data_IF_862945820935
#
_entry.id   IF_862945820935
#
_cell.length_a   1.000
_cell.length_b   1.000
_cell.length_c   1.000
_cell.angle_alpha   90.00
_cell.angle_beta   90.00
_cell.angle_gamma   90.00
#
_symmetry.space_group_name_H-M   'P 1'
#
loop_
_entity.id
_entity.type
_entity.pdbx_description
1 polymer ?
#
# COMPACT_ATOMS: atom_id res chain seq x y z
N UNK A 1 6.63 24.46 -10.42
CA UNK A 1 5.01 23.90 -10.96
C UNK A 1 4.09 23.31 -9.62
N UNK A 2 3.04 23.40 -9.71
CA UNK A 2 2.24 23.75 -8.37
C UNK A 2 0.99 22.52 -8.79
N UNK A 3 0.91 21.71 -8.09
CA UNK A 3 0.52 19.75 -8.28
C UNK A 3 -0.90 20.39 -7.02
N UNK A 4 -2.15 19.87 -7.82
CA UNK A 4 -2.85 19.61 -7.30
C UNK A 4 -3.93 18.38 -6.97
N UNK A 5 -3.87 17.79 -5.57
CA UNK A 5 -4.09 16.32 -5.21
C UNK A 5 -5.88 16.01 -4.99
N UNK A 6 -5.94 15.17 -5.99
CA UNK A 6 -7.55 14.72 -5.51
C UNK A 6 -7.93 13.38 -5.56
N UNK A 7 -8.61 13.32 -3.94
CA UNK A 7 -9.66 11.52 -4.01
C UNK A 7 -10.74 11.64 -2.70
N UNK A 8 -11.35 10.95 -3.39
CA UNK A 8 -12.77 10.59 -2.47
C UNK A 8 -12.71 10.32 -0.90
N UNK A 9 -11.56 9.63 -0.64
CA UNK A 9 -11.38 9.12 -0.10
C UNK A 9 -11.06 10.17 1.59
N UNK A 10 -11.20 9.87 3.18
CA UNK A 10 -10.47 10.35 3.85
C UNK A 10 -8.52 9.89 3.78
N UNK A 11 -8.42 11.53 4.02
CA UNK A 11 -6.98 11.15 3.73
C UNK A 11 -6.44 10.27 5.02
N UNK A 12 -5.13 9.51 4.69
CA UNK A 12 -4.21 9.04 6.11
C UNK A 12 -4.93 7.65 6.31
N UNK A 13 -5.92 7.90 6.22
CA UNK A 13 -6.51 6.29 6.70
C UNK A 13 -7.00 4.97 5.91
N UNK A 14 -5.94 5.17 4.76
CA UNK A 14 -6.11 3.37 3.96
C UNK A 14 -4.22 3.82 3.42
N UNK A 15 -4.22 2.70 3.03
CA UNK A 15 -3.24 2.54 1.93
C UNK A 15 -3.02 3.71 1.01
N UNK A 16 -4.18 3.94 -0.07
CA UNK A 16 -4.12 4.96 -0.66
C UNK A 16 -3.87 6.15 -0.38
N UNK A 17 -4.80 6.47 1.13
CA UNK A 17 -4.53 7.41 1.70
C UNK A 17 -2.85 7.89 2.09
N UNK A 18 -2.95 6.87 2.64
CA UNK A 18 -1.23 7.25 3.10
C UNK A 18 -0.26 7.56 2.19
N UNK A 19 -0.19 6.46 0.75
CA UNK A 19 0.69 7.07 -0.40
C UNK A 19 0.33 8.75 -0.81
N UNK A 20 -1.09 8.65 -0.67
CA UNK A 20 -1.01 10.40 -0.97
C UNK A 20 -0.32 11.11 -0.27
N UNK A 21 -0.42 11.06 0.84
CA UNK A 21 0.16 11.93 2.24
C UNK A 21 1.86 11.58 1.72
N UNK A 22 2.12 10.56 1.74
CA UNK A 22 3.76 10.21 1.36
C UNK A 22 4.00 10.97 0.08
N UNK A 23 3.08 10.94 -0.58
CA UNK A 23 3.54 11.64 -1.86
C UNK A 23 3.94 13.18 -1.77
N UNK A 24 2.82 13.81 -1.05
CA UNK A 24 2.62 15.11 -1.19
C UNK A 24 4.04 15.80 -0.19
N UNK A 25 4.90 14.65 0.78
CA UNK A 25 5.25 15.06 1.23
C UNK A 25 6.78 14.80 0.46
N UNK A 26 7.20 13.84 -0.24
CA UNK A 26 7.78 14.38 -0.77
C UNK A 26 8.39 14.91 -1.88
N UNK A 27 6.93 15.23 -2.66
CA UNK A 27 6.96 16.41 -3.58
C UNK A 27 7.41 17.98 -2.84
N UNK A 28 6.62 18.17 -1.76
CA UNK A 28 7.32 19.31 -0.61
C UNK A 28 8.47 19.27 -0.28
N UNK A 29 9.50 18.23 -0.38
CA UNK A 29 10.76 18.31 -0.45
C UNK A 29 11.55 18.79 -1.52
N UNK A 30 11.23 18.29 -3.09
CA UNK A 30 11.63 19.14 -4.03
C UNK A 30 11.28 20.37 -4.25
N UNK A 31 10.45 21.52 -3.63
CA UNK A 31 10.07 22.53 -3.31
C UNK A 31 9.09 22.56 -4.45
N UNK A 32 7.93 22.15 -4.35
CA UNK A 32 6.78 21.82 -5.08
C UNK A 32 6.04 22.73 -4.22
N UNK A 33 4.50 23.79 -4.95
CA UNK A 33 3.58 24.27 -4.11
C UNK A 33 2.68 22.98 -3.95
N UNK A 34 1.73 22.77 -2.83
CA UNK A 34 0.84 22.12 -3.10
C UNK A 34 -0.42 22.65 -2.92
N UNK A 35 -1.77 21.91 -3.50
CA UNK A 35 -2.85 21.72 -2.53
C UNK A 35 -3.00 20.17 -2.28
N UNK A 36 -4.87 20.02 -2.06
CA UNK A 36 -5.36 18.66 -1.91
C UNK A 36 -6.95 18.83 -1.79
N UNK A 37 -7.82 18.19 -2.41
CA UNK A 37 -8.81 18.18 -2.21
C UNK A 37 -9.14 16.54 -2.03
N UNK A 38 -10.17 16.33 -0.92
CA UNK A 38 -10.94 15.48 -0.14
C UNK A 38 -11.51 15.34 0.08
N UNK A 39 -12.47 14.23 0.66
CA UNK A 39 -13.24 13.55 1.08
C UNK A 39 -13.11 13.56 2.65
N UNK A 40 -14.18 13.80 3.49
CA UNK A 40 -14.29 14.19 5.13
C UNK A 40 -15.42 14.15 5.47
N UNK A 41 -15.49 13.41 7.19
CA UNK A 41 -16.86 13.30 7.93
C UNK A 41 -16.87 14.31 8.22
N UNK A 42 -18.04 15.03 8.34
CA UNK A 42 -18.44 16.42 9.33
C UNK A 42 -17.81 16.54 11.26
N UNK A 43 -17.87 15.10 11.21
CA UNK A 43 -17.23 14.87 12.81
C UNK A 43 -15.64 15.28 12.60
N UNK A 44 -14.76 15.27 11.41
CA UNK A 44 -13.63 14.91 11.16
C UNK A 44 -12.77 16.25 11.58
N UNK A 45 -11.40 16.26 12.27
CA UNK A 45 -10.93 17.62 12.68
C UNK A 45 -10.05 18.07 11.04
N UNK A 46 -10.45 18.79 10.92
CA UNK A 46 -10.15 19.76 9.62
C UNK A 46 -8.38 20.21 10.02
N UNK A 47 -8.01 20.41 11.15
CA UNK A 47 -6.43 20.69 11.74
C UNK A 47 -5.81 19.48 11.67
N UNK A 48 -6.47 18.56 12.32
CA UNK A 48 -5.39 17.07 12.65
C UNK A 48 -5.52 16.35 11.32
N UNK A 49 -5.89 16.81 10.01
CA UNK A 49 -5.97 16.27 8.53
C UNK A 49 -5.04 16.65 8.37
N UNK A 50 -4.64 18.25 7.99
CA UNK A 50 -3.88 19.02 7.40
C UNK A 50 -2.92 18.77 8.33
N UNK A 51 -1.92 18.31 9.22
CA UNK A 51 -0.95 18.00 9.66
C UNK A 51 -0.19 16.89 8.63
N UNK A 52 -0.95 16.13 8.11
CA UNK A 52 -0.50 15.06 7.20
C UNK A 52 -0.54 15.71 5.73
N UNK A 53 -0.59 16.72 5.27
CA UNK A 53 -0.20 17.10 4.46
C UNK A 53 0.73 18.33 3.98
N UNK A 54 1.58 18.86 5.36
CA UNK A 54 2.48 19.98 5.28
C UNK A 54 1.90 20.97 5.11
N UNK A 55 2.73 22.00 4.10
CA UNK A 55 2.26 23.07 3.62
C UNK A 55 1.10 23.07 2.81
N UNK A 56 0.62 21.95 2.17
CA UNK A 56 0.15 21.97 1.18
C UNK A 56 -1.35 22.35 1.87
N UNK A 57 -2.23 23.18 0.80
CA UNK A 57 -3.77 23.51 1.38
C UNK A 57 -5.10 22.83 1.02
N UNK A 58 -5.80 23.01 1.96
CA UNK A 58 -6.72 21.79 1.86
C UNK A 58 -7.79 22.35 1.33
N UNK A 59 -8.58 21.64 0.56
CA UNK A 59 -10.21 22.53 0.25
C UNK A 59 -10.85 20.93 0.58
N UNK A 60 -11.34 20.82 1.80
CA UNK A 60 -12.12 19.69 1.82
C UNK A 60 -13.92 19.63 1.11
N UNK A 61 -14.30 18.42 1.38
CA UNK A 61 -15.47 18.34 0.89
C UNK A 61 -16.25 17.34 1.69
N UNK A 62 -17.07 17.84 2.47
CA UNK A 62 -17.60 17.46 3.62
C UNK A 62 -18.73 16.66 3.59
N UNK A 63 -18.76 15.41 4.13
CA UNK A 63 -19.98 14.19 3.67
C UNK A 63 -20.90 14.34 5.69
N UNK A 64 -21.94 13.96 5.47
CA UNK A 64 -22.70 13.63 6.55
C UNK A 64 -23.45 15.34 6.23
N UNK A 65 -23.64 16.23 5.29
CA UNK A 65 -24.47 17.51 5.30
C UNK A 65 -25.24 17.30 4.50
N UNK A 66 -26.16 18.38 4.70
CA UNK A 66 -27.74 18.60 3.41
C UNK A 66 -26.98 18.55 2.21
N UNK A 67 -25.85 18.82 1.79
CA UNK A 67 -25.33 18.55 0.66
C UNK A 67 -25.09 17.19 0.28
N UNK A 68 -24.22 16.59 1.57
CA UNK A 68 -23.77 14.82 0.93
C UNK A 68 -24.50 14.55 2.05
N UNK A 69 -25.46 13.76 2.08
CA UNK A 69 -26.00 13.36 3.11
C UNK A 69 -25.86 11.83 3.16
N UNK A 70 -24.62 11.32 3.18
CA UNK A 70 -24.14 10.15 3.37
C UNK A 70 -22.73 9.96 3.33
N UNK A 71 -22.48 9.15 3.96
CA UNK A 71 -21.44 8.73 4.71
C UNK A 71 -19.89 8.77 3.43
N UNK A 72 -18.77 9.03 3.76
CA UNK A 72 -17.58 9.48 2.69
C UNK A 72 -17.47 8.07 1.95
N UNK A 73 -17.36 8.25 0.98
CA UNK A 73 -17.09 7.27 -0.57
C UNK A 73 -16.45 6.10 -0.49
N UNK A 74 -16.40 4.61 0.10
CA UNK A 74 -15.00 3.92 -0.01
C UNK A 74 -14.76 3.67 -1.07
N UNK A 75 -13.22 3.12 -1.53
CA UNK A 75 -12.96 2.57 -2.45
C UNK A 75 -12.58 0.72 -2.41
N UNK A 76 -13.49 0.31 -1.02
CA UNK A 76 -13.38 -1.32 -0.84
C UNK A 76 -14.79 -0.88 -0.06
N UNK A 77 -15.36 -2.69 0.36
CA UNK A 77 -16.70 -2.80 0.56
C UNK A 77 -16.09 -2.61 2.45
N UNK A 78 -15.22 -2.90 2.72
CA UNK A 78 -14.66 -3.01 4.31
C UNK A 78 -13.88 -1.55 4.27
N UNK A 79 -14.15 -0.42 5.01
CA UNK A 79 -12.93 1.34 4.86
C UNK A 79 -13.22 0.70 6.70
N UNK A 80 -11.78 1.72 7.02
CA UNK A 80 -11.46 1.72 8.47
C UNK A 80 -12.16 2.60 8.89
N UNK A 81 -13.27 3.02 8.68
CA UNK A 81 -14.56 4.17 8.90
C UNK A 81 -15.58 3.98 8.24
N UNK A 82 -16.38 4.54 9.02
CA UNK A 82 -18.10 4.31 8.32
C UNK A 82 -18.03 5.32 6.85
N UNK A 83 -18.47 4.13 6.05
CA UNK A 83 -18.25 4.72 4.46
C UNK A 83 -19.27 4.39 3.63
N UNK A 84 -19.65 4.63 2.63
CA UNK A 84 -20.71 4.65 1.58
C UNK A 84 -20.07 3.65 0.45
N UNK A 85 -20.57 2.75 -0.21
CA UNK A 85 -19.92 1.87 -0.90
C UNK A 85 -20.66 2.21 -2.51
N UNK A 86 -19.59 2.51 -3.55
CA UNK A 86 -19.94 2.89 -4.47
C UNK A 86 -20.90 1.83 -5.20
N UNK A 87 -21.50 0.12 -4.67
CA UNK A 87 -22.41 -0.54 -5.01
C UNK A 87 -23.50 0.15 -4.54
N UNK A 88 -23.76 1.23 -3.51
CA UNK A 88 -25.09 0.99 -2.76
C UNK A 88 -25.53 2.70 -3.66
N UNK A 89 -24.47 3.03 -4.46
CA UNK A 89 -24.75 4.61 -5.23
C UNK A 89 -25.78 4.64 -6.19
N UNK A 90 -27.20 5.70 -5.75
CA UNK A 90 -27.69 5.47 -7.01
C UNK A 90 -27.38 6.66 -7.44
N UNK A 91 -27.82 7.08 -8.72
CA UNK A 91 -28.16 8.11 -9.65
C UNK A 91 -27.29 9.75 -9.05
N UNK A 92 -28.87 9.83 -7.75
CA UNK A 92 -28.84 11.11 -7.16
C UNK A 92 -27.55 10.92 -6.20
N UNK A 93 -26.93 10.70 -5.80
CA UNK A 93 -25.88 10.31 -4.61
C UNK A 93 -24.58 10.94 -5.52
N UNK A 94 -24.71 10.00 -6.91
CA UNK A 94 -23.50 10.34 -8.09
C UNK A 94 -23.63 11.66 -8.14
N UNK A 95 -24.92 12.57 -8.45
CA UNK A 95 -25.14 13.62 -8.76
C UNK A 95 -24.39 14.82 -7.74
N UNK A 96 -24.70 14.13 -6.59
CA UNK A 96 -24.55 15.22 -5.28
C UNK A 96 -23.11 15.15 -4.87
N UNK A 97 -22.45 14.14 -5.41
CA UNK A 97 -21.06 14.40 -5.11
C UNK A 97 -20.54 15.02 -6.16
N UNK A 98 -20.63 14.89 -7.71
CA UNK A 98 -20.32 15.18 -8.59
C UNK A 98 -20.07 16.96 -8.29
N UNK A 99 -21.34 17.39 -7.59
CA UNK A 99 -21.69 18.69 -7.52
C UNK A 99 -20.69 19.47 -6.69
N UNK A 100 -20.87 18.57 -5.40
CA UNK A 100 -19.65 19.02 -4.30
C UNK A 100 -18.40 18.68 -4.44
N UNK A 101 -17.86 18.40 -5.24
CA UNK A 101 -16.32 18.31 -5.60
C UNK A 101 -15.68 19.01 -6.75
N UNK A 102 -16.96 19.49 -7.65
CA UNK A 102 -16.89 20.42 -8.82
C UNK A 102 -16.66 22.01 -8.01
N UNK A 103 -17.83 21.91 -6.67
CA UNK A 103 -17.74 23.70 -6.17
C UNK A 103 -16.04 24.00 -5.68
N UNK A 104 -15.64 22.59 -5.37
CA UNK A 104 -13.87 22.38 -4.57
C UNK A 104 -12.93 22.68 -5.55
N UNK A 105 -13.34 22.05 -7.02
CA UNK A 105 -12.23 21.87 -7.50
C UNK A 105 -12.33 23.20 -8.54
N UNK A 106 -13.25 24.12 -8.64
CA UNK A 106 -13.76 24.97 -9.30
C UNK A 106 -12.56 26.28 -8.22
N UNK A 107 -13.00 26.03 -7.45
CA UNK A 107 -12.50 26.94 -6.15
C UNK A 107 -10.73 26.76 -6.03
N UNK A 108 -10.36 25.50 -6.29
CA UNK A 108 -8.55 25.13 -6.57
C UNK A 108 -8.56 26.06 -7.51
N UNK A 109 -9.16 25.69 -8.96
CA UNK A 109 -8.42 26.31 -10.00
C UNK A 109 -8.40 28.09 -10.07
N UNK A 110 -9.32 28.19 -9.46
CA UNK A 110 -9.09 29.97 -9.66
C UNK A 110 -8.42 30.63 -8.33
N UNK A 111 -8.08 29.54 -7.16
CA UNK A 111 -7.07 30.02 -6.47
C UNK A 111 -5.96 30.01 -6.59
N UNK A 112 -5.80 28.40 -6.23
CA UNK A 112 -4.49 27.55 -6.33
C UNK A 112 -4.12 27.90 -7.74
N UNK A 113 -4.35 27.84 -8.80
CA UNK A 113 -4.17 27.61 -10.55
C UNK A 113 -2.77 26.64 -10.48
N UNK A 114 -3.64 24.98 -10.44
CA UNK A 114 -2.52 24.18 -10.72
C UNK A 114 -2.01 23.97 -12.14
N UNK A 115 -0.49 23.66 -12.23
CA UNK A 115 0.20 23.32 -13.48
C UNK A 115 -0.59 21.81 -14.07
N UNK A 116 -0.36 20.67 -12.69
CA UNK A 116 -0.94 19.71 -12.75
C UNK A 116 -1.81 18.91 -11.94
N UNK A 117 -3.17 17.96 -11.89
CA UNK A 117 -3.97 17.39 -11.09
C UNK A 117 -3.61 16.21 -11.06
N UNK A 118 -3.30 14.97 -9.66
CA UNK A 118 -2.83 13.88 -9.43
C UNK A 118 -4.01 13.27 -8.65
N UNK A 119 -5.33 12.80 -9.63
CA UNK A 119 -6.11 11.95 -9.00
C UNK A 119 -5.71 11.06 -8.54
N UNK A 120 -5.83 10.28 -7.50
CA UNK A 120 -6.22 9.02 -6.46
C UNK A 120 -7.60 8.22 -7.02
N UNK A 121 -6.74 7.00 -7.32
CA UNK A 121 -7.60 5.82 -8.29
C UNK A 121 -8.48 5.99 -9.29
N UNK A 122 -8.44 5.35 -10.53
CA UNK A 122 -8.72 5.24 -12.01
C UNK A 122 -9.95 5.32 -11.46
N UNK A 123 -11.15 5.63 -10.93
CA UNK A 123 -12.94 5.98 -11.07
C UNK A 123 -13.49 6.33 -10.89
N UNK A 124 -14.70 6.87 -10.45
CA UNK A 124 -15.43 7.88 -10.75
C UNK A 124 -15.33 9.28 -10.48
N UNK A 125 -14.51 9.67 -9.01
CA UNK A 125 -14.13 11.22 -9.29
C UNK A 125 -13.14 11.44 -10.38
N UNK A 126 -11.93 10.86 -10.63
CA UNK A 126 -11.19 10.94 -11.56
C UNK A 126 -11.40 11.44 -12.84
N UNK A 127 -13.03 10.40 -13.39
CA UNK A 127 -13.59 10.59 -15.17
C UNK A 127 -14.30 12.00 -14.27
N UNK A 128 -14.62 12.25 -13.44
CA UNK A 128 -15.58 13.64 -13.06
C UNK A 128 -14.26 14.70 -13.45
N UNK A 129 -13.00 14.68 -12.69
CA UNK A 129 -11.93 15.48 -12.58
C UNK A 129 -11.78 16.25 -14.45
N UNK A 130 -12.04 15.04 -15.17
CA UNK A 130 -11.54 15.33 -16.44
C UNK A 130 -12.65 16.06 -17.19
N UNK A 131 -13.87 15.54 -16.85
CA UNK A 131 -15.37 16.48 -17.68
C UNK A 131 -15.20 18.02 -17.23
N UNK A 132 -14.87 18.11 -16.03
CA UNK A 132 -14.54 19.39 -15.41
C UNK A 132 -13.57 20.61 -15.96
N UNK A 133 -12.40 19.59 -15.94
CA UNK A 133 -10.88 20.00 -16.08
C UNK A 133 -11.10 20.88 -17.56
N UNK A 134 -11.63 21.53 -18.24
CA UNK A 134 -11.53 21.49 -19.59
C UNK A 134 -10.03 22.23 -20.32
N UNK A 135 -9.57 23.07 -19.93
CA UNK A 135 -8.25 23.59 -20.17
C UNK A 135 -7.25 22.28 -20.54
N UNK A 136 -6.38 22.60 -21.37
CA UNK A 136 -5.54 21.39 -22.03
C UNK A 136 -4.27 21.90 -21.75
N UNK A 137 -4.27 23.43 -20.72
CA UNK A 137 -2.74 23.59 -20.03
C UNK A 137 -2.70 22.42 -18.72
N UNK A 138 -3.63 22.32 -18.23
CA UNK A 138 -3.58 21.68 -16.97
C UNK A 138 -3.55 19.97 -17.47
N UNK A 139 -2.28 19.50 -16.90
CA UNK A 139 -1.82 17.91 -16.96
C UNK A 139 -3.30 16.91 -15.70
N UNK A 140 -3.76 16.38 -16.46
CA UNK A 140 -4.15 15.29 -15.28
C UNK A 140 -3.97 14.18 -15.09
N UNK A 141 -2.94 13.47 -13.98
CA UNK A 141 -2.15 12.21 -14.38
C UNK A 141 -3.42 11.75 -13.00
N UNK A 142 -3.58 10.28 -12.94
CA UNK A 142 -4.30 9.21 -12.12
C UNK A 142 -3.25 7.99 -11.97
N UNK A 143 -3.23 7.74 -10.13
CA UNK A 143 -2.52 6.57 -9.46
C UNK A 143 -3.50 5.46 -9.62
N UNK A 144 -3.40 4.23 -10.45
CA UNK A 144 -3.92 3.42 -9.29
C UNK A 144 -3.57 2.51 -8.60
N UNK A 145 -4.70 2.06 -7.64
CA UNK A 145 -4.32 1.84 -6.23
C UNK A 145 -4.95 0.04 -6.03
N UNK A 146 -5.25 -0.20 -7.39
CA UNK A 146 -5.64 -1.72 -7.19
C UNK A 146 -6.97 -1.98 -7.16
N UNK A 147 -7.95 -1.35 -5.96
CA UNK A 147 -9.69 -1.09 -5.52
C UNK A 147 -9.98 -0.64 -6.71
N UNK A 148 -9.79 -0.10 -7.55
CA UNK A 148 -10.35 0.87 -8.85
C UNK A 148 -10.82 -0.41 -10.23
N UNK A 149 -9.93 -0.89 -9.96
CA UNK A 149 -9.83 -2.10 -11.14
C UNK A 149 -10.44 -3.18 -11.09
N UNK A 150 -10.78 -3.69 -9.54
CA UNK A 150 -11.84 -4.66 -9.17
C UNK A 150 -12.93 -3.99 -8.89
N UNK A 151 -13.33 -2.82 -8.33
CA UNK A 151 -14.58 -1.91 -8.19
C UNK A 151 -14.87 -2.03 -9.65
N UNK A 152 -14.53 -1.16 -10.77
CA UNK A 152 -14.55 -1.04 -12.18
C UNK A 152 -15.06 -2.84 -12.93
N UNK A 153 -14.35 -3.59 -12.39
CA UNK A 153 -14.77 -5.19 -12.87
C UNK A 153 -16.04 -5.32 -12.59
N UNK A 154 -16.35 -5.15 -11.12
CA UNK A 154 -17.49 -5.96 -10.66
C UNK A 154 -18.83 -4.93 -10.36
N UNK A 155 -18.46 -3.87 -10.25
CA UNK A 155 -19.73 -2.93 -10.27
C UNK A 155 -19.91 -2.04 -11.77
N UNK A 156 -21.18 -1.98 -11.97
CA UNK A 156 -21.77 -1.31 -13.11
C UNK A 156 -22.32 0.13 -13.31
N UNK A 157 -22.05 0.89 -11.79
CA UNK A 157 -21.83 2.06 -11.46
C UNK A 157 -21.21 3.07 -12.75
N UNK A 158 -21.94 3.84 -13.30
CA UNK A 158 -20.93 4.67 -14.29
C UNK A 158 -19.89 4.16 -15.41
N UNK A 159 -20.03 3.37 -15.18
CA UNK A 159 -18.58 1.94 -16.14
C UNK A 159 -18.00 2.85 -17.65
N UNK A 160 -19.22 3.38 -18.02
CA UNK A 160 -18.83 3.60 -19.35
C UNK A 160 -18.45 4.72 -19.52
N UNK A 161 -19.32 5.88 -18.63
CA UNK A 161 -18.50 7.19 -18.08
C UNK A 161 -17.11 6.82 -17.98
N UNK A 162 -16.90 6.34 -17.06
CA UNK A 162 -15.18 6.59 -16.32
C UNK A 162 -14.71 5.99 -17.38
N UNK A 163 -14.53 4.91 -17.87
CA UNK A 163 -13.94 4.41 -19.18
C UNK A 163 -13.45 5.44 -20.25
N UNK A 164 -14.49 6.47 -20.90
CA UNK A 164 -14.52 7.05 -21.75
C UNK A 164 -13.59 8.38 -21.25
N UNK A 165 -13.65 8.75 -19.68
CA UNK A 165 -12.86 9.80 -19.42
C UNK A 165 -11.50 9.80 -18.56
N UNK A 166 -11.49 8.41 -18.39
CA UNK A 166 -9.77 8.11 -17.71
C UNK A 166 -9.22 7.72 -19.18
N UNK A 167 -9.91 7.16 -20.07
CA UNK A 167 -9.19 7.04 -21.31
C UNK A 167 -8.65 8.28 -21.84
N UNK A 168 -8.94 9.89 -21.42
CA UNK A 168 -8.56 10.89 -21.89
C UNK A 168 -7.59 11.38 -20.88
N UNK A 169 -7.39 10.99 -19.99
CA UNK A 169 -6.07 11.74 -19.49
C UNK A 169 -4.83 11.56 -19.62
N UNK A 170 -4.03 12.15 -19.51
CA UNK A 170 -2.70 12.67 -19.76
C UNK A 170 -1.50 11.61 -19.81
N UNK A 171 -1.44 10.99 -18.38
CA UNK A 171 -0.93 10.25 -17.40
C UNK A 171 -1.62 9.10 -16.41
N UNK A 172 -1.38 7.94 -16.72
CA UNK A 172 -1.89 6.87 -15.57
C UNK A 172 -0.83 6.27 -15.14
N UNK A 173 -0.34 6.04 -14.14
CA UNK A 173 0.22 5.43 -12.99
C UNK A 173 -0.06 3.94 -12.54
N UNK A 174 0.90 3.20 -12.54
CA UNK A 174 0.63 1.61 -11.97
C UNK A 174 1.62 1.39 -10.92
N UNK A 175 1.69 0.97 -9.71
CA UNK A 175 2.37 0.38 -9.36
C UNK A 175 3.23 -0.66 -9.41
N UNK A 176 2.64 -1.20 -10.26
CA UNK A 176 3.88 -3.10 -10.81
C UNK A 176 3.70 -3.34 -12.39
N UNK A 177 3.82 -3.78 -12.98
CA UNK A 177 3.74 -4.36 -14.47
C UNK A 177 2.67 -4.76 -14.39
N UNK A 178 2.42 -5.81 -13.73
CA UNK A 178 1.20 -6.75 -14.17
C UNK A 178 -0.34 -5.88 -14.06
N UNK A 179 -0.33 -4.93 -13.35
CA UNK A 179 -0.99 -3.40 -13.00
C UNK A 179 -1.14 -2.90 -14.47
N UNK A 180 -0.07 -2.31 -14.95
CA UNK A 180 0.09 -1.38 -15.80
C UNK A 180 -0.54 -2.47 -16.62
N UNK A 181 -0.45 -3.59 -17.37
CA UNK A 181 -1.08 -4.20 -18.60
C UNK A 181 -2.64 -4.13 -18.36
N UNK A 182 -3.23 -4.50 -16.99
CA UNK A 182 -4.29 -4.73 -16.80
C UNK A 182 -5.11 -2.69 -16.51
N UNK A 183 -4.26 -1.77 -16.69
CA UNK A 183 -4.87 -0.56 -16.98
C UNK A 183 -4.90 -0.30 -18.19
N UNK A 184 -3.91 -0.73 -19.13
CA UNK A 184 -3.69 -0.02 -20.82
C UNK A 184 -5.04 -1.35 -21.53
N UNK A 185 -5.07 -2.73 -20.85
CA UNK A 185 -6.49 -3.60 -22.17
C UNK A 185 -8.08 -3.05 -20.92
N UNK A 186 -8.06 -2.43 -19.63
CA UNK A 186 -9.60 -2.19 -19.36
C UNK A 186 -9.78 -0.79 -20.16
N UNK A 187 -8.98 0.09 -19.57
CA UNK A 187 -9.46 1.69 -20.48
C UNK A 187 -8.65 1.29 -21.86
N UNK A 188 -8.49 0.38 -22.67
CA UNK A 188 -8.11 0.66 -23.73
C UNK A 188 -7.30 1.83 -24.34
N UNK A 189 -5.95 2.01 -23.80
CA UNK A 189 -5.32 3.50 -23.49
C UNK A 189 -3.85 2.76 -24.56
N UNK A 190 -2.60 3.84 -24.80
CA UNK A 190 -1.60 2.84 -24.85
C UNK A 190 -0.91 3.49 -24.36
N UNK A 191 0.44 2.27 -24.38
CA UNK A 191 1.35 2.17 -23.73
C UNK A 191 2.37 3.18 -22.87
N UNK A 192 2.18 3.77 -23.95
CA UNK A 192 3.06 5.42 -23.51
C UNK A 192 2.51 5.93 -22.37
N UNK A 193 0.89 5.68 -22.17
CA UNK A 193 0.32 6.42 -21.32
C UNK A 193 0.22 6.07 -19.97
N UNK A 194 1.01 4.79 -19.91
CA UNK A 194 0.92 3.99 -18.86
C UNK A 194 2.60 4.01 -18.34
N UNK A 195 2.79 4.54 -16.72
CA UNK A 195 3.95 4.44 -16.12
C UNK A 195 4.12 3.76 -15.13
N UNK A 196 4.95 2.82 -14.39
CA UNK A 196 4.84 2.20 -13.32
C UNK A 196 5.79 3.30 -12.75
N UNK A 197 5.59 3.06 -11.63
CA UNK A 197 5.64 4.19 -10.20
C UNK A 197 6.54 3.39 -9.27
N UNK A 198 5.39 2.36 -8.57
CA UNK A 198 5.62 1.76 -7.71
C UNK A 198 5.33 2.37 -6.12
N UNK A 199 5.54 2.12 -4.93
CA UNK A 199 5.63 2.90 -4.40
C UNK A 199 6.65 3.37 -3.36
N UNK A 200 6.33 4.21 -1.88
CA UNK A 200 7.55 4.73 -1.30
C UNK A 200 7.27 4.19 0.43
N UNK A 201 8.09 4.37 1.32
CA UNK A 201 8.07 4.07 2.42
C UNK A 201 8.74 5.35 3.06
N UNK A 202 7.96 5.35 4.34
CA UNK A 202 8.81 6.74 5.43
C UNK A 202 9.63 6.41 5.55
N UNK A 203 11.11 6.77 5.19
CA UNK A 203 12.66 7.14 5.70
C UNK A 203 12.61 7.75 7.03
N UNK A 204 11.82 8.63 7.50
CA UNK A 204 12.03 9.30 8.94
C UNK A 204 11.85 8.28 10.02
N UNK A 205 10.70 7.47 10.08
CA UNK A 205 10.39 6.73 10.76
C UNK A 205 11.30 5.05 10.40
N UNK A 206 11.46 4.43 9.29
CA UNK A 206 11.54 3.56 8.92
C UNK A 206 12.88 3.63 8.47
N UNK A 207 13.89 3.43 9.32
CA UNK A 207 15.58 3.46 9.37
C UNK A 207 16.27 2.28 10.47
N UNK A 208 17.22 2.10 9.94
CA UNK A 208 18.25 1.19 10.66
C UNK A 208 19.00 2.00 12.24
N UNK A 209 18.28 1.85 13.21
CA UNK A 209 18.74 2.55 14.69
C UNK A 209 20.00 1.90 15.26
N UNK A 210 20.50 0.46 14.94
CA UNK A 210 21.88 0.18 14.90
C UNK A 210 21.58 -0.41 16.23
N UNK A 211 20.59 -1.24 16.84
CA UNK A 211 20.24 -1.86 17.95
C UNK A 211 21.49 -3.01 17.83
N UNK A 212 22.30 -3.34 18.68
CA UNK A 212 23.01 -4.29 19.25
C UNK A 212 22.59 -4.80 20.20
N UNK A 213 21.83 -5.76 19.92
CA UNK A 213 20.82 -6.85 20.81
C UNK A 213 21.62 -7.47 20.78
N UNK A 214 22.50 -8.01 22.10
CA UNK A 214 22.85 -9.62 22.39
C UNK A 214 21.91 -10.32 22.87
N UNK A 215 21.68 -11.45 22.21
CA UNK A 215 20.80 -12.03 22.69
C UNK A 215 20.66 -13.91 21.92
N UNK A 216 20.72 -15.08 22.57
CA UNK A 216 20.75 -15.91 22.36
C UNK A 216 19.81 -16.77 21.66
N UNK A 217 18.69 -15.48 21.22
CA UNK A 217 17.65 -16.49 20.48
C UNK A 217 17.44 -15.54 19.07
N UNK A 218 16.71 -16.11 18.39
CA UNK A 218 16.26 -14.91 17.14
C UNK A 218 15.08 -14.88 17.23
N UNK A 219 14.75 -14.01 16.58
CA UNK A 219 13.25 -12.89 16.66
C UNK A 219 12.87 -12.66 15.23
N UNK A 220 11.66 -13.77 14.91
CA UNK A 220 10.73 -13.61 13.96
C UNK A 220 9.84 -12.58 13.76
N UNK A 221 9.49 -11.75 12.46
CA UNK A 221 8.37 -10.55 12.92
C UNK A 221 7.63 -10.72 11.62
N UNK A 222 6.41 -10.29 11.95
CA UNK A 222 4.98 -10.28 10.91
C UNK A 222 5.13 -8.92 11.28
N UNK A 223 4.04 -8.85 10.10
CA UNK A 223 3.15 -7.50 10.27
C UNK A 223 2.46 -7.10 8.88
N UNK A 224 1.08 -6.88 9.06
CA UNK A 224 -0.13 -7.21 8.35
C UNK A 224 -1.65 -7.51 9.01
N UNK A 225 -2.49 -7.80 8.03
CA UNK A 225 -3.66 -8.35 8.47
C UNK A 225 -3.64 -9.80 8.86
N UNK A 226 -4.40 -10.18 10.07
CA UNK A 226 -4.22 -11.89 11.06
C UNK A 226 -5.35 -12.86 9.94
N UNK A 227 -4.85 -13.03 8.83
CA UNK A 227 -5.81 -13.80 8.15
C UNK A 227 -5.18 -15.22 7.30
N UNK A 228 -5.99 -15.85 6.73
CA UNK A 228 -5.22 -16.82 6.31
C UNK A 228 -5.00 -16.62 5.04
N UNK A 229 -5.12 -15.93 3.86
CA UNK A 229 -4.19 -15.20 3.11
C UNK A 229 -2.84 -14.43 3.13
N UNK A 230 -3.02 -14.53 4.35
CA UNK A 230 -1.21 -13.77 4.43
C UNK A 230 -0.53 -14.97 4.91
N UNK A 231 -1.41 -16.33 4.89
CA UNK A 231 -0.01 -17.84 4.84
C UNK A 231 0.15 -17.50 6.56
N UNK A 232 -0.24 -17.27 7.52
CA UNK A 232 -0.10 -17.56 8.61
C UNK A 232 0.56 -18.97 9.15
N UNK A 233 -0.92 -19.57 8.53
CA UNK A 233 -1.37 -21.11 9.28
C UNK A 233 0.25 -21.50 9.27
N UNK A 234 0.06 -21.74 7.55
CA UNK A 234 1.59 -22.33 6.96
C UNK A 234 2.73 -22.29 7.64
N UNK A 235 3.00 -20.59 8.13
CA UNK A 235 4.17 -19.94 8.37
C UNK A 235 4.33 -20.57 9.97
N UNK A 236 3.36 -20.89 10.85
CA UNK A 236 2.74 -21.51 11.97
C UNK A 236 3.99 -23.02 12.13
N UNK A 237 3.37 -23.96 10.64
CA UNK A 237 3.19 -24.98 10.54
C UNK A 237 5.01 -25.13 10.37
N UNK A 238 5.17 -24.33 9.11
CA UNK A 238 6.59 -24.52 8.89
C UNK A 238 8.11 -24.38 10.11
N UNK A 239 7.13 -23.72 11.03
CA UNK A 239 8.36 -23.66 12.56
C UNK A 239 8.50 -24.69 12.82
N UNK A 240 7.73 -25.66 12.65
CA UNK A 240 7.82 -27.04 13.53
C UNK A 240 8.81 -28.53 12.79
N UNK A 241 9.01 -27.48 11.99
CA UNK A 241 10.18 -28.31 10.50
C UNK A 241 11.54 -27.77 10.70
N UNK A 242 11.55 -26.72 11.52
CA UNK A 242 13.19 -26.22 11.68
C UNK A 242 13.36 -26.97 13.04
N UNK A 243 15.26 -27.31 13.19
CA UNK A 243 15.68 -28.29 14.18
C UNK A 243 16.60 -27.00 15.19
N UNK A 244 15.79 -26.54 15.48
CA UNK A 244 16.47 -25.55 16.79
C UNK A 244 15.82 -25.90 18.04
N UNK A 245 15.98 -25.09 19.00
CA UNK A 245 15.53 -25.65 20.44
C UNK A 245 14.62 -25.00 20.39
N UNK A 246 13.29 -25.02 21.53
CA UNK A 246 11.76 -24.21 21.51
C UNK A 246 11.83 -22.42 21.82
N UNK A 247 13.25 -22.77 23.03
CA UNK A 247 13.55 -21.17 23.36
C UNK A 247 14.30 -20.64 22.53
N UNK A 248 15.08 -20.73 21.00
CA UNK A 248 15.95 -20.31 20.17
C UNK A 248 15.30 -19.19 19.29
N UNK A 249 13.83 -19.51 19.00
CA UNK A 249 13.08 -19.13 18.06
C UNK A 249 12.14 -18.22 18.45
N UNK A 250 11.78 -17.05 18.89
CA UNK A 250 10.82 -16.33 19.16
C UNK A 250 9.91 -15.80 18.07
N UNK A 251 8.48 -15.45 18.19
CA UNK A 251 7.69 -15.19 16.63
C UNK A 251 6.83 -14.06 16.99
N UNK A 252 6.80 -12.41 16.49
CA UNK A 252 5.77 -11.94 16.84
C UNK A 252 4.95 -10.98 15.72
N UNK A 253 3.75 -11.65 16.09
CA UNK A 253 2.75 -11.19 14.96
C UNK A 253 1.82 -9.94 15.26
N UNK A 254 2.30 -8.82 14.86
CA UNK A 254 1.86 -8.13 14.61
C UNK A 254 0.50 -7.27 13.50
N UNK A 255 -0.57 -6.85 13.97
CA UNK A 255 -1.69 -6.93 13.42
C UNK A 255 -3.49 -7.52 13.75
N UNK A 256 -3.76 -7.36 13.24
CA UNK A 256 -5.48 -7.73 13.89
C UNK A 256 -6.15 -8.52 12.92
N UNK A 257 -7.35 -9.06 12.88
CA UNK A 257 -8.52 -10.02 12.05
C UNK A 257 -9.14 -8.98 11.79
N UNK A 258 -9.57 -9.08 10.46
CA UNK A 258 -11.16 -8.34 10.48
C UNK A 258 -12.07 -9.83 10.29
N UNK A 259 -11.80 -11.14 9.95
CA UNK A 259 -13.11 -11.99 9.83
C UNK A 259 -12.18 -13.16 11.48
N UNK A 260 -13.54 -13.12 12.40
CA UNK A 260 -13.15 -13.65 13.55
C UNK A 260 -12.87 -15.13 13.53
N UNK A 261 -13.66 -15.63 12.82
CA UNK A 261 -13.18 -17.44 12.31
C UNK A 261 -11.64 -17.52 12.23
N UNK A 262 -11.27 -17.22 10.59
CA UNK A 262 -9.42 -17.09 10.52
C UNK A 262 -8.59 -16.33 11.85
N UNK A 263 -9.37 -15.79 12.44
CA UNK A 263 -8.29 -15.03 13.44
C UNK A 263 -8.13 -15.91 14.56
N UNK A 264 -9.42 -16.71 15.17
CA UNK A 264 -9.16 -17.57 16.08
C UNK A 264 -8.68 -18.57 15.53
N UNK A 265 -8.42 -19.51 14.70
CA UNK A 265 -8.01 -20.56 14.03
C UNK A 265 -6.33 -20.31 14.33
N UNK A 266 -5.52 -19.26 13.58
CA UNK A 266 -4.66 -18.38 14.02
C UNK A 266 -4.20 -18.73 15.03
N UNK A 267 -4.77 -17.66 15.87
CA UNK A 267 -4.45 -17.71 17.49
C UNK A 267 -4.41 -19.48 18.32
N UNK A 268 -5.29 -19.95 18.12
CA UNK A 268 -5.71 -21.43 17.87
C UNK A 268 -3.95 -22.43 17.63
N UNK A 269 -3.72 -22.07 16.61
CA UNK A 269 -2.41 -22.81 15.90
C UNK A 269 -1.52 -22.36 16.68
N UNK A 270 -1.38 -21.04 17.05
CA UNK A 270 0.20 -20.97 17.54
C UNK A 270 0.34 -20.94 18.50
N UNK A 271 -0.99 -21.17 19.86
CA UNK A 271 -0.76 -21.62 20.89
C UNK A 271 -0.37 -23.27 21.40
N UNK A 272 -0.56 -23.99 19.85
CA UNK A 272 0.18 -25.28 20.30
C UNK A 272 1.40 -25.44 19.88
N UNK A 273 1.90 -24.26 18.76
CA UNK A 273 3.66 -23.94 18.60
C UNK A 273 4.19 -24.56 19.82
N UNK A 274 5.20 -24.90 19.35
CA UNK A 274 6.60 -25.10 20.92
C UNK A 274 7.20 -24.10 20.89
N UNK A 275 7.32 -23.15 19.75
CA UNK A 275 8.20 -21.58 19.76
C UNK A 275 6.90 -20.23 20.51
N UNK A 276 7.61 -19.91 21.01
CA UNK A 276 6.93 -18.51 21.62
C UNK A 276 6.38 -17.55 20.66
N UNK A 277 4.98 -17.69 20.29
CA UNK A 277 4.34 -16.96 19.25
C UNK A 277 3.91 -15.95 20.14
N UNK A 278 3.55 -14.48 19.93
CA UNK A 278 2.84 -13.14 20.74
C UNK A 278 3.01 -12.54 19.31
N UNK A 279 1.62 -12.21 19.85
CA UNK A 279 0.57 -11.32 19.16
C UNK A 279 0.19 -10.14 19.45
N UNK A 280 0.76 -8.66 18.72
CA UNK A 280 1.17 -7.63 19.41
C UNK A 280 -0.09 -6.42 19.22
N UNK A 281 -1.01 -6.91 18.58
CA UNK A 281 -2.20 -6.02 17.76
C UNK A 281 -1.75 -5.56 17.00
N UNK A 282 -2.97 -4.13 16.55
CA UNK A 282 -2.08 -3.07 15.67
C UNK A 282 -1.41 -2.30 16.03
N UNK A 283 -0.52 -2.18 15.51
CA UNK A 283 0.80 -1.24 15.55
C UNK A 283 0.79 0.22 15.12
N UNK A 284 1.04 1.74 15.33
CA UNK A 284 1.06 2.62 15.27
C UNK A 284 2.75 2.30 13.89
N UNK A 285 2.70 2.94 12.92
CA UNK A 285 4.37 3.43 12.57
C UNK A 285 5.14 3.51 13.38
N UNK A 286 5.99 4.02 14.37
CA UNK A 286 6.69 4.54 15.00
C UNK A 286 6.60 2.65 15.70
N UNK A 287 6.15 2.47 16.55
CA UNK A 287 5.72 1.21 17.08
C UNK A 287 6.22 -0.13 16.46
N UNK A 288 5.55 0.04 15.13
CA UNK A 288 6.24 -1.11 14.10
C UNK A 288 7.67 -1.08 13.79
N UNK A 289 8.76 0.37 13.53
CA UNK A 289 9.58 0.47 13.55
C UNK A 289 10.62 0.25 14.34
N UNK A 290 9.96 -0.11 15.64
CA UNK A 290 10.32 -0.75 17.01
C UNK A 290 10.71 -1.95 16.84
N UNK A 291 9.90 -2.49 16.45
CA UNK A 291 10.01 -3.98 16.51
C UNK A 291 10.32 -4.47 15.20
N UNK A 292 10.71 -3.99 13.91
CA UNK A 292 11.34 -4.15 12.79
C UNK A 292 13.06 -3.87 13.59
N UNK A 293 13.27 -2.96 13.85
CA UNK A 293 14.75 -3.23 14.22
C UNK A 293 15.37 -3.85 15.93
N UNK A 294 13.56 -4.45 16.13
CA UNK A 294 14.53 -5.39 16.95
C UNK A 294 14.76 -6.92 16.48
N UNK A 295 13.81 -7.18 15.44
CA UNK A 295 13.78 -8.64 14.98
C UNK A 295 15.25 -8.42 13.93
N UNK A 296 15.43 -9.93 13.57
CA UNK A 296 16.42 -10.38 13.21
C UNK A 296 15.63 -10.49 11.58
N UNK A 297 14.45 -11.29 11.15
CA UNK A 297 14.15 -11.85 10.16
C UNK A 297 12.31 -11.16 9.90
N UNK A 298 11.90 -10.40 9.11
CA UNK A 298 10.97 -10.23 8.73
C UNK A 298 10.15 -11.43 7.82
N UNK A 299 9.11 -12.39 7.87
CA UNK A 299 8.40 -13.03 7.13
C UNK A 299 6.83 -12.47 7.17
N UNK A 300 6.86 -12.81 5.53
CA UNK A 300 5.71 -12.67 4.93
C UNK A 300 5.26 -13.11 3.94
N UNK A 301 4.61 -14.25 4.37
CA UNK A 301 4.35 -15.50 3.90
C UNK A 301 3.03 -15.67 3.08
N UNK A 302 2.31 -14.21 2.37
CA UNK A 302 1.24 -13.83 2.06
C UNK A 302 1.05 -14.76 0.74
N UNK A 303 0.14 -15.35 0.23
CA UNK A 303 -0.79 -15.96 -0.92
C UNK A 303 -1.29 -14.59 -1.97
N UNK A 304 -1.33 -13.05 -1.51
CA UNK A 304 -2.17 -12.22 -2.33
C UNK A 304 -1.33 -11.05 -1.45
N UNK A 305 -0.68 -10.05 -2.39
CA UNK A 305 -0.67 -8.77 -2.02
C UNK A 305 -0.96 -7.27 -3.12
N UNK A 306 -1.19 -6.40 -2.77
CA UNK A 306 -1.44 -5.13 -4.05
C UNK A 306 0.08 -4.85 -4.11
N UNK A 307 0.83 -4.25 -2.99
CA UNK A 307 2.36 -4.00 -2.99
C UNK A 307 2.87 -3.83 -1.29
N UNK A 308 4.01 -4.65 -1.35
CA UNK A 308 4.09 -5.07 -0.02
C UNK A 308 4.92 -3.79 0.81
N UNK A 309 4.78 -2.78 0.85
CA UNK A 309 5.43 -2.07 1.43
C UNK A 309 6.51 -2.16 2.90
N UNK A 310 5.75 -2.75 3.39
CA UNK A 310 5.97 -3.49 4.91
C UNK A 310 7.53 -4.23 4.61
N UNK A 311 7.56 -4.79 3.91
CA UNK A 311 8.39 -5.43 3.02
C UNK A 311 10.19 -4.11 2.96
N UNK A 312 9.95 -3.46 2.31
CA UNK A 312 10.87 -2.04 2.52
C UNK A 312 11.20 -1.22 3.83
N UNK A 313 9.85 -1.32 4.28
CA UNK A 313 10.17 -0.96 6.00
C UNK A 313 11.09 -1.41 6.75
N UNK A 314 10.48 -3.20 6.78
CA UNK A 314 11.53 -3.88 7.51
C UNK A 314 12.88 -4.15 7.20
N UNK A 315 13.25 -4.03 6.07
CA UNK A 315 14.97 -3.52 5.34
C UNK A 315 15.30 -2.34 5.57
N UNK A 316 14.67 -1.29 5.15
CA UNK A 316 15.25 -0.04 5.58
C UNK A 316 15.68 0.07 7.03
N UNK A 317 14.74 -0.71 8.60
CA UNK A 317 15.29 -1.19 9.39
C UNK A 317 16.10 -1.80 9.70
N UNK A 318 16.70 -2.58 9.10
CA UNK A 318 18.05 -3.48 8.99
C UNK A 318 18.06 -5.07 9.27
N UNK A 319 16.53 -5.48 9.38
CA UNK A 319 15.67 -7.03 9.48
C UNK A 319 15.84 -7.51 7.82
N UNK A 320 16.30 -8.44 8.01
CA UNK A 320 16.15 -9.65 6.93
C UNK A 320 14.95 -9.89 6.40
N UNK A 321 14.28 -10.06 5.13
CA UNK A 321 13.52 -10.62 4.90
C UNK A 321 13.14 -12.15 4.01
N UNK A 322 12.57 -12.45 4.60
CA UNK A 322 11.68 -14.14 4.31
C UNK A 322 9.99 -13.51 3.19
N UNK A 323 10.36 -13.68 1.88
CA UNK A 323 8.77 -13.20 1.57
C UNK A 323 8.47 -14.36 0.33
N UNK A 324 6.76 -14.43 0.06
CA UNK A 324 6.64 -14.93 -0.67
C UNK A 324 6.78 -14.49 -2.34
N UNK A 325 7.31 -15.24 -3.08
CA UNK A 325 7.20 -14.33 -4.63
C UNK A 325 5.91 -14.33 -5.46
N UNK A 326 5.62 -13.29 -4.77
CA UNK A 326 4.03 -12.67 -5.32
C UNK A 326 4.40 -11.72 -6.63
N UNK A 327 3.98 -12.00 -7.70
CA UNK A 327 4.12 -11.51 -9.07
C UNK A 327 4.34 -10.12 -8.91
N UNK A 328 5.29 -9.52 -9.24
CA UNK A 328 5.67 -8.29 -9.65
C UNK A 328 6.30 -7.25 -8.31
N UNK A 329 6.36 -8.26 -7.43
CA UNK A 329 7.30 -7.57 -5.86
C UNK A 329 8.97 -7.79 -6.45
N UNK A 330 9.49 -9.07 -6.99
CA UNK A 330 11.08 -8.88 -7.24
C UNK A 330 10.85 -7.83 -8.36
N UNK A 331 10.59 -7.18 -9.20
CA UNK A 331 11.00 -6.43 -10.13
C UNK A 331 10.41 -4.65 -9.75
N UNK A 332 9.28 -4.42 -8.46
CA UNK A 332 9.32 -3.85 -8.06
C UNK A 332 9.99 -3.30 -6.60
N UNK A 333 10.91 -4.21 -6.38
CA UNK A 333 12.13 -4.21 -4.88
C UNK A 333 13.25 -3.56 -6.08
N UNK A 334 13.52 -4.47 -6.83
CA UNK A 334 14.71 -3.94 -7.95
C UNK A 334 15.76 -4.41 -7.40
N UNK A 335 16.76 -4.95 -8.65
CA UNK A 335 18.18 -5.88 -8.81
C UNK A 335 18.84 -5.56 -7.55
N UNK A 336 19.59 -4.60 -7.06
CA UNK A 336 20.09 -4.29 -6.33
C UNK A 336 19.70 -4.73 -4.88
N UNK A 337 18.56 -4.79 -4.43
CA UNK A 337 17.86 -5.64 -3.30
C UNK A 337 17.99 -7.00 -3.89
N UNK A 338 17.22 -7.31 -4.43
CA UNK A 338 17.48 -9.07 -4.30
C UNK A 338 18.35 -9.34 -4.45
N UNK A 339 19.57 -8.84 -5.16
CA UNK A 339 21.09 -9.70 -5.18
C UNK A 339 21.98 -9.05 -4.22
N UNK A 340 21.00 -8.23 -2.95
CA UNK A 340 21.98 -8.28 -1.62
C UNK A 340 22.31 -9.22 -0.67
N UNK A 341 21.41 -10.47 -0.49
CA UNK A 341 21.79 -11.24 0.55
C UNK A 341 20.70 -11.46 1.48
N UNK A 342 19.88 -9.82 1.61
CA UNK A 342 19.00 -9.79 2.46
C UNK A 342 17.54 -9.94 2.56
N UNK A 343 17.10 -10.63 1.12
CA UNK A 343 15.76 -11.16 1.09
C UNK A 343 15.99 -12.78 0.34
N UNK A 344 15.19 -13.43 0.95
CA UNK A 344 14.78 -14.65 0.41
C UNK A 344 13.46 -14.74 -0.22
N UNK A 345 12.98 -15.20 -1.62
CA UNK A 345 12.10 -15.56 -2.20
C UNK A 345 11.59 -17.25 -1.78
N UNK A 346 9.99 -17.39 -1.73
CA UNK A 346 9.69 -18.22 -1.63
C UNK A 346 8.61 -18.73 -2.92
N UNK A 347 8.76 -19.41 -3.68
CA UNK A 347 7.74 -19.84 -4.56
C UNK A 347 6.32 -19.93 -4.00
N UNK A 348 5.45 -18.73 -4.73
CA UNK A 348 3.95 -18.92 -4.48
C UNK A 348 3.65 -20.56 -4.60
N UNK A 349 2.49 -20.93 -3.80
CA UNK A 349 2.10 -22.06 -4.07
C UNK A 349 0.82 -22.12 -5.30
N UNK A 350 0.64 -23.68 -6.15
CA UNK A 350 -0.59 -23.51 -6.55
C UNK A 350 -1.61 -22.71 -6.48
N UNK A 351 -2.39 -21.69 -6.82
CA UNK A 351 -3.43 -21.12 -6.39
C UNK A 351 -4.97 -21.79 -7.13
N UNK A 352 -5.58 -21.64 -5.93
CA UNK A 352 -7.20 -22.01 -6.59
C UNK A 352 -7.76 -21.20 -6.82
N UNK A 353 -7.83 -19.86 -6.28
CA UNK A 353 -8.03 -18.65 -6.19
C UNK A 353 -7.48 -17.41 -5.58
N UNK A 354 -7.61 -16.19 -6.24
CA UNK A 354 -6.65 -15.31 -5.58
C UNK A 354 -6.70 -15.48 -3.91
N UNK A 355 -5.64 -15.41 -3.41
CA UNK A 355 -5.86 -15.49 -1.73
C UNK A 355 -5.85 -16.84 -1.27
N UNK A 356 -5.97 -17.91 -1.94
CA UNK A 356 -6.73 -18.91 -1.68
C UNK A 356 -5.55 -20.43 -2.45
N UNK A 357 -4.75 -20.86 -1.86
CA UNK A 357 -3.63 -22.01 -2.28
C UNK A 357 -4.79 -23.11 -2.11
N UNK A 358 -4.15 -23.78 -3.19
CA UNK A 358 -4.72 -25.33 -3.25
C UNK A 358 -4.10 -25.92 -2.29
N UNK A 359 -5.28 -26.75 -2.04
CA UNK A 359 -4.99 -28.08 -0.38
C UNK A 359 -3.62 -28.53 -0.77
N UNK A 360 -3.34 -29.48 -1.91
CA UNK A 360 -1.98 -30.19 -1.87
C UNK A 360 -1.07 -29.14 -2.08
N UNK A 361 -1.12 -27.92 -2.19
CA UNK A 361 0.29 -26.99 -2.94
C UNK A 361 1.08 -26.43 -1.16
N UNK A 362 -0.03 -26.76 -0.20
CA UNK A 362 0.15 -25.89 1.40
C UNK A 362 1.52 -26.72 1.79
N UNK A 363 1.11 -28.43 1.86
CA UNK A 363 2.74 -28.76 2.43
C UNK A 363 4.15 -28.59 1.96
N UNK A 364 3.81 -29.03 0.49
CA UNK A 364 5.27 -27.78 -0.38
C UNK A 364 5.80 -26.94 -0.21
N UNK A 365 4.62 -25.89 0.10
CA UNK A 365 5.05 -24.50 0.15
C UNK A 365 5.71 -24.17 1.87
N UNK A 366 5.16 -24.60 2.89
CA UNK A 366 6.03 -25.13 4.18
C UNK A 366 7.14 -25.64 4.40
N UNK A 367 7.40 -26.42 3.28
CA UNK A 367 9.00 -27.09 3.29
C UNK A 367 9.62 -25.86 3.03
N UNK A 368 8.84 -25.47 1.40
CA UNK A 368 10.02 -24.11 0.93
C UNK A 368 10.11 -22.82 2.02
N UNK A 369 9.17 -22.15 2.81
CA UNK A 369 8.92 -21.25 3.61
C UNK A 369 10.01 -22.15 4.97
N UNK A 370 10.33 -23.04 5.53
CA UNK A 370 10.98 -23.48 6.36
C UNK A 370 12.55 -23.84 5.91
N UNK A 371 12.94 -24.18 4.74
CA UNK A 371 14.35 -23.57 4.41
C UNK A 371 14.35 -22.85 3.64
N UNK A 372 13.59 -21.73 3.42
CA UNK A 372 14.02 -20.74 3.24
C UNK A 372 14.19 -19.94 4.90
N UNK A 373 13.71 -20.34 5.46
CA UNK A 373 13.95 -19.36 7.18
C UNK A 373 15.00 -19.70 7.67
N UNK A 374 15.30 -21.17 7.39
CA UNK A 374 16.72 -22.32 8.34
C UNK A 374 18.01 -21.50 7.67
N UNK A 375 18.24 -21.07 6.14
CA UNK A 375 19.11 -20.67 5.52
C UNK A 375 19.32 -19.43 6.24
N UNK A 376 18.43 -18.72 5.70
CA UNK A 376 18.25 -16.75 6.45
C UNK A 376 18.83 -16.80 8.02
N UNK A 377 18.26 -17.83 8.75
CA UNK A 377 19.14 -17.81 10.35
C UNK A 377 19.98 -17.96 10.65
N UNK A 378 20.63 -19.29 9.54
CA UNK A 378 22.31 -19.59 9.33
C UNK A 378 23.26 -17.88 9.47
N UNK A 379 22.26 -17.32 7.96
CA UNK A 379 23.37 -16.51 7.38
C UNK A 379 22.93 -15.64 8.39
N UNK A 380 22.06 -15.17 9.24
CA UNK A 380 22.27 -14.03 10.42
C UNK A 380 23.25 -14.28 11.67
N UNK A 381 23.29 -15.87 11.81
CA UNK A 381 24.12 -16.55 12.75
C UNK A 381 25.74 -16.24 12.59
N UNK A 382 25.86 -16.27 11.38
CA UNK A 382 27.30 -15.72 10.86
C UNK A 382 28.08 -14.37 11.24
N UNK A 383 28.43 -14.15 12.13
CA UNK A 383 28.83 -12.41 12.62
C UNK A 383 29.97 -12.28 11.52
N UNK A 384 29.95 -12.97 10.44
CA UNK A 384 31.14 -12.06 9.28
C UNK A 384 29.95 -11.71 8.46
N UNK A 385 28.92 -11.63 8.22
CA UNK A 385 27.89 -11.01 7.06
C UNK A 385 26.76 -9.67 8.29
N UNK A 386 27.85 -8.65 8.91
CA UNK A 386 26.90 -7.61 9.45
C UNK A 386 26.57 -7.31 8.48
N UNK A 387 25.43 -6.95 9.20
CA UNK A 387 23.88 -6.01 8.59
C UNK A 387 24.89 -5.11 7.65
N UNK A 388 24.76 -5.83 6.80
CA UNK A 388 24.80 -4.61 5.46
C UNK A 388 23.69 -3.66 4.84
N UNK A 389 24.48 -2.53 5.11
CA UNK A 389 23.75 -1.37 4.83
C UNK A 389 23.09 -1.55 3.10
N UNK A 390 21.89 -1.51 2.86
CA UNK A 390 21.09 -0.95 1.26
C UNK A 390 20.84 0.01 1.37
N UNK A 391 21.45 0.79 0.79
CA UNK A 391 20.68 2.33 0.27
C UNK A 391 19.41 1.95 -0.32
N UNK A 392 18.41 2.55 -0.21
CA UNK A 392 17.38 2.62 -0.20
C UNK A 392 16.40 4.05 -0.29
N UNK A 393 17.49 4.72 -0.93
CA UNK A 393 17.10 6.53 -0.99
C UNK A 393 15.91 6.10 -2.27
N UNK A 394 15.81 5.44 -3.08
CA UNK A 394 14.98 5.78 -4.73
C UNK A 394 13.24 5.11 -4.32
N UNK A 395 13.60 4.21 -2.87
CA UNK A 395 12.39 3.65 -2.64
C UNK A 395 11.55 4.31 -1.48
N UNK A 396 12.10 5.31 -0.97
CA UNK A 396 11.76 6.28 0.22
C UNK A 396 10.32 6.93 -0.78
N UNK A 397 9.69 8.15 0.17
CA UNK A 397 8.37 9.02 -0.60
C UNK A 397 9.25 10.33 -1.77
N UNK A 398 10.65 10.43 -0.89
CA UNK A 398 11.73 11.24 -2.26
C UNK A 398 11.49 10.68 -3.10
N UNK A 399 12.55 9.41 -3.46
CA UNK A 399 12.43 8.57 -4.39
C UNK A 399 11.26 8.52 -5.07
N UNK A 400 10.14 8.32 -5.11
CA UNK A 400 9.09 8.18 -5.73
C UNK A 400 8.91 9.59 -6.08
N UNK A 401 8.46 10.59 -5.65
CA UNK A 401 8.16 11.87 -6.17
C UNK A 401 9.68 12.37 -7.10
N UNK A 402 10.42 11.96 -6.93
CA UNK A 402 11.82 12.33 -8.23
C UNK A 402 11.49 11.85 -9.11
N UNK A 403 10.90 9.87 -9.22
CA UNK A 403 10.53 9.38 -10.42
C UNK A 403 9.23 9.81 -10.80
N UNK A 404 8.26 10.00 -10.52
CA UNK A 404 7.60 10.64 -11.02
C UNK A 404 7.42 11.86 -11.59
N UNK A 405 8.24 12.70 -11.10
CA UNK A 405 8.79 14.50 -11.56
C UNK A 405 9.26 14.40 -12.76
N UNK A 406 10.37 13.31 -13.08
CA UNK A 406 10.95 12.79 -13.97
C UNK A 406 10.09 12.55 -15.39
N UNK A 407 8.56 11.89 -14.96
CA UNK A 407 8.21 11.40 -15.83
C UNK A 407 6.85 12.24 -16.37
N UNK A 408 6.52 13.28 -15.38
CA UNK A 408 5.99 14.63 -15.60
C UNK A 408 6.17 15.21 -16.63
N UNK A 409 8.24 15.61 -16.43
CA UNK A 409 8.51 16.66 -17.03
C UNK A 409 8.79 16.19 -18.57
N UNK A 410 9.47 14.83 -18.49
CA UNK A 410 9.77 14.27 -20.35
C UNK A 410 8.20 14.18 -20.84
N UNK A 411 7.02 14.54 -20.58
CA UNK A 411 5.89 14.63 -21.07
C UNK A 411 5.56 15.97 -21.85
N UNK A 412 6.16 16.75 -21.38
CA UNK A 412 6.58 18.53 -21.97
C UNK A 412 6.83 18.42 -23.63
#
# INVERSE_FOLDING_TARGET
MRILHITTQKPNSTGSGIYMCGMIKGFEKLGYEQSVIAGIDVDDSIKELEDHFGKAKFYPVVYNTEELDFNVVGMSDSMPYKSTRYRDMNAEMVEKLKRAFEKQINKALEEFKPDIIICHHLYLLTAFVREVVKSKDIKIAAVCHGTCLRQLKTIPLEREYIKKNIRNLDMLFALHEEQRRDIISVFNVGEDKVKVIGSGFNDNIFKNKNYNVERDYIELVFAGKICKSKGLIPFIDCLDRLDYNDDFIKVRLAGTGSDKESYDEIVEKAKKSRFDIKFLGKLNQDDLSEEFNKADIFVLPSFYEGLPVVVLEAMACGTDVVVTDIPGVKEWIGEKINTSGKIKYVKLPKMKSVGVPADEAIEPFEERLSDALDQMIKENLDTTNHKRFIDMSEKTWDGLAKRMEKMIIKTK
#
